data_IF_229216222489
#
_entry.id   IF_229216222489
#
_cell.length_a   1.000
_cell.length_b   1.000
_cell.length_c   1.000
_cell.angle_alpha   90.00
_cell.angle_beta   90.00
_cell.angle_gamma   90.00
#
_symmetry.space_group_name_H-M   'P 1'
#
loop_
_entity.id
_entity.type
_entity.pdbx_description
1 polymer ?
#
# COMPACT_ATOMS: atom_id res chain seq x y z
N UNK A 1 -15.86 -23.45 -15.54
CA UNK A 1 -16.26 -23.21 -14.71
C UNK A 1 -16.68 -21.88 -13.91
N UNK A 2 -17.95 -21.06 -13.33
CA UNK A 2 -17.90 -20.30 -12.65
C UNK A 2 -17.52 -19.95 -11.19
N UNK A 3 -16.21 -18.77 -11.35
CA UNK A 3 -15.69 -18.96 -10.10
C UNK A 3 -16.59 -18.03 -8.93
N UNK A 4 -17.38 -17.56 -8.89
CA UNK A 4 -18.66 -16.95 -7.90
C UNK A 4 -19.20 -18.52 -7.31
N UNK A 5 -18.84 -19.90 -7.24
CA UNK A 5 -19.88 -20.54 -7.21
C UNK A 5 -19.06 -21.18 -6.12
N UNK A 6 -17.47 -21.89 -6.52
CA UNK A 6 -16.60 -22.56 -6.53
C UNK A 6 -15.30 -21.88 -6.27
N UNK A 7 -14.59 -21.79 -4.62
CA UNK A 7 -13.74 -20.99 -4.56
C UNK A 7 -12.16 -21.95 -3.81
N UNK A 8 -11.56 -22.46 -4.53
CA UNK A 8 -10.54 -22.72 -3.86
C UNK A 8 -10.77 -24.58 -4.20
N UNK A 9 -11.65 -24.78 -4.49
CA UNK A 9 -12.69 -26.17 -4.24
C UNK A 9 -13.53 -26.00 -3.05
N UNK A 10 -13.98 -25.01 -2.46
CA UNK A 10 -15.13 -24.88 -1.67
C UNK A 10 -16.07 -24.53 -2.43
N UNK A 11 -17.37 -24.99 -2.22
CA UNK A 11 -18.53 -24.79 -2.95
C UNK A 11 -19.04 -23.19 -2.13
N UNK A 12 -19.83 -22.82 -2.74
CA UNK A 12 -20.35 -21.70 -2.22
C UNK A 12 -21.78 -21.54 -2.27
N UNK A 13 -22.66 -21.55 -0.77
CA UNK A 13 -24.25 -21.41 -0.62
C UNK A 13 -25.05 -21.03 -1.87
N UNK A 14 -25.67 -21.40 -2.86
CA UNK A 14 -26.35 -21.02 -3.63
C UNK A 14 -27.12 -19.53 -3.37
N UNK A 15 -27.57 -19.12 -2.08
CA UNK A 15 -27.72 -18.15 -2.02
C UNK A 15 -26.69 -16.90 -1.78
N UNK A 16 -25.90 -16.72 -2.05
CA UNK A 16 -24.32 -16.09 -1.97
C UNK A 16 -23.72 -15.99 -3.58
N UNK A 17 -24.09 -17.60 -4.11
CA UNK A 17 -23.95 -16.99 -6.00
C UNK A 17 -25.09 -16.04 -6.55
N UNK A 18 -26.64 -16.45 -6.23
CA UNK A 18 -27.82 -15.80 -6.54
C UNK A 18 -26.97 -14.21 -5.90
N UNK A 19 -27.31 -14.00 -5.08
CA UNK A 19 -26.51 -12.40 -4.25
C UNK A 19 -25.25 -11.65 -5.20
N UNK A 20 -24.52 -12.21 -5.84
CA UNK A 20 -23.26 -12.48 -6.34
C UNK A 20 -23.38 -11.72 -7.70
N UNK A 21 -24.73 -12.80 -8.64
CA UNK A 21 -24.92 -12.67 -9.99
C UNK A 21 -25.82 -11.48 -9.46
N UNK A 22 -26.70 -11.04 -8.89
CA UNK A 22 -27.44 -10.14 -8.30
C UNK A 22 -26.71 -8.86 -8.19
N UNK A 23 -25.51 -8.53 -7.64
CA UNK A 23 -24.84 -7.37 -7.74
C UNK A 23 -24.37 -7.03 -8.79
N UNK A 24 -23.81 -8.43 -9.75
CA UNK A 24 -23.33 -7.72 -11.11
C UNK A 24 -24.31 -7.32 -11.92
N UNK A 25 -25.66 -7.34 -11.93
CA UNK A 25 -26.96 -7.16 -12.85
C UNK A 25 -27.32 -5.98 -12.45
N UNK A 26 -26.89 -5.21 -10.96
CA UNK A 26 -27.56 -4.28 -10.21
C UNK A 26 -26.57 -3.47 -11.04
N UNK A 27 -25.28 -3.31 -11.48
CA UNK A 27 -24.35 -2.20 -11.54
C UNK A 27 -24.40 -2.34 -13.38
N UNK A 28 -24.12 -3.39 -14.19
CA UNK A 28 -25.11 -3.51 -15.51
C UNK A 28 -26.09 -2.45 -15.67
N UNK A 29 -27.60 -2.37 -14.96
CA UNK A 29 -28.50 -2.06 -15.04
C UNK A 29 -28.55 -0.10 -14.92
N UNK A 30 -27.10 -0.21 -13.86
CA UNK A 30 -27.02 1.36 -13.50
C UNK A 30 -25.95 2.10 -14.28
N UNK A 31 -24.97 1.49 -14.93
CA UNK A 31 -23.65 2.11 -15.81
C UNK A 31 -24.04 1.39 -17.48
N UNK A 32 -24.87 1.00 -17.65
CA UNK A 32 -24.65 0.13 -18.87
C UNK A 32 -24.27 -1.16 -19.02
N UNK A 33 -24.56 -2.06 -19.88
CA UNK A 33 -23.48 -3.57 -20.51
C UNK A 33 -22.66 -2.86 -21.37
N UNK A 34 -21.17 -2.45 -20.68
CA UNK A 34 -20.05 -2.85 -22.07
C UNK A 34 -19.16 -3.97 -22.15
N UNK A 35 -19.91 -5.23 -21.89
CA UNK A 35 -19.17 -6.57 -22.50
C UNK A 35 -19.05 -6.96 -23.51
N UNK A 36 -19.44 -6.21 -24.87
CA UNK A 36 -19.14 -6.11 -26.25
C UNK A 36 -18.30 -4.94 -26.11
N UNK A 37 -17.72 -4.28 -25.59
CA UNK A 37 -16.72 -3.08 -26.15
C UNK A 37 -15.68 -3.41 -26.74
N UNK A 38 -15.19 -2.87 -27.50
CA UNK A 38 -13.92 -2.79 -28.09
C UNK A 38 -13.03 -1.32 -27.56
N UNK A 39 -12.39 -1.71 -26.13
CA UNK A 39 -11.71 -0.14 -25.35
C UNK A 39 -10.22 -0.72 -26.46
N UNK A 40 -9.62 0.29 -27.32
CA UNK A 40 -8.91 0.56 -27.25
C UNK A 40 -7.34 0.49 -26.52
N UNK A 41 -6.57 0.33 -26.56
CA UNK A 41 -5.50 0.44 -25.56
C UNK A 41 -4.13 1.70 -26.08
N UNK A 42 -3.78 2.53 -24.94
CA UNK A 42 -2.72 3.53 -25.53
C UNK A 42 -1.71 3.69 -24.52
N UNK A 43 -0.52 4.14 -24.49
CA UNK A 43 -0.18 4.49 -23.31
C UNK A 43 0.78 6.32 -23.46
N UNK A 44 0.50 6.73 -21.55
CA UNK A 44 1.11 7.65 -21.61
C UNK A 44 2.18 7.55 -20.47
N UNK A 45 3.23 8.72 -20.57
CA UNK A 45 4.38 8.48 -19.40
C UNK A 45 3.76 9.18 -18.21
N UNK A 46 4.38 8.57 -16.93
CA UNK A 46 4.21 8.94 -15.57
C UNK A 46 5.29 9.61 -15.64
N UNK A 47 5.38 10.96 -14.96
CA UNK A 47 6.05 11.87 -15.24
C UNK A 47 7.16 11.95 -13.46
N UNK A 48 6.50 11.73 -13.11
CA UNK A 48 6.87 11.20 -11.77
C UNK A 48 7.57 9.78 -11.46
N UNK A 49 7.46 9.03 -12.18
CA UNK A 49 7.98 7.33 -12.64
C UNK A 49 8.91 7.67 -13.78
N UNK A 50 9.26 8.80 -13.95
CA UNK A 50 10.49 8.56 -14.93
C UNK A 50 11.98 7.66 -14.98
N UNK A 51 11.86 7.55 -13.86
CA UNK A 51 13.26 6.54 -13.56
C UNK A 51 12.91 5.46 -13.07
N UNK A 52 11.67 4.71 -13.47
CA UNK A 52 11.48 3.60 -13.84
C UNK A 52 11.28 3.23 -14.95
N UNK A 53 10.77 4.23 -15.79
CA UNK A 53 10.05 4.10 -17.26
C UNK A 53 8.70 3.32 -16.98
N UNK A 54 7.89 4.15 -16.35
CA UNK A 54 6.87 3.55 -16.07
C UNK A 54 6.09 4.31 -17.20
N UNK A 55 4.85 3.28 -18.23
CA UNK A 55 3.70 4.18 -19.06
C UNK A 55 2.57 3.69 -18.13
N UNK A 56 1.71 4.63 -18.46
CA UNK A 56 0.39 4.52 -18.04
C UNK A 56 -0.56 3.78 -19.27
N UNK A 57 -1.41 2.53 -18.83
CA UNK A 57 -2.10 2.21 -19.50
C UNK A 57 -3.59 2.90 -19.84
N UNK A 58 -4.12 3.86 -20.83
CA UNK A 58 -4.98 4.36 -21.05
C UNK A 58 -5.97 4.16 -22.42
N UNK A 59 -6.97 4.38 -22.37
CA UNK A 59 -8.35 4.30 -23.07
C UNK A 59 -7.32 5.33 -24.72
N UNK A 60 -7.64 4.91 -25.74
CA UNK A 60 -6.96 5.83 -27.47
C UNK A 60 -7.68 5.19 -28.74
N UNK A 61 -7.34 5.95 -29.39
CA UNK A 61 -8.44 5.75 -30.57
C UNK A 61 -8.17 4.32 -31.36
N UNK A 62 -6.82 4.21 -31.24
CA UNK A 62 -6.00 3.07 -32.28
C UNK A 62 -5.39 2.43 -30.90
N UNK A 63 -4.47 0.91 -31.34
CA UNK A 63 -4.00 -0.04 -30.00
C UNK A 63 -2.47 0.24 -30.28
N UNK A 64 -1.91 0.36 -29.52
CA UNK A 64 -0.34 0.42 -29.48
C UNK A 64 0.38 -0.78 -28.86
N UNK A 65 1.16 -0.91 -29.74
CA UNK A 65 1.77 -2.43 -28.56
C UNK A 65 2.17 -2.25 -27.84
N UNK A 66 2.28 -2.94 -26.76
CA UNK A 66 3.53 -3.23 -25.96
C UNK A 66 4.89 -3.48 -25.77
N UNK A 67 5.95 -3.08 -25.18
CA UNK A 67 7.09 -4.01 -25.72
C UNK A 67 7.56 -5.30 -25.43
N UNK A 68 8.04 -5.68 -26.05
CA UNK A 68 8.57 -7.53 -26.05
C UNK A 68 8.84 -7.73 -24.14
N UNK A 69 9.66 -6.80 -23.60
CA UNK A 69 9.73 -6.73 -22.36
C UNK A 69 8.60 -6.33 -21.12
N UNK A 70 8.00 -6.07 -21.82
CA UNK A 70 6.75 -5.86 -20.92
C UNK A 70 6.00 -6.59 -19.95
N UNK A 71 5.68 -5.92 -18.94
CA UNK A 71 5.16 -6.07 -17.28
C UNK A 71 3.99 -5.01 -16.52
N UNK A 72 2.88 -5.49 -16.58
CA UNK A 72 1.84 -4.91 -16.55
C UNK A 72 1.74 -5.02 -14.90
N UNK A 73 1.70 -3.47 -13.76
CA UNK A 73 1.58 -3.78 -12.68
C UNK A 73 -0.32 -3.48 -12.52
N UNK A 74 -1.14 -4.20 -11.90
CA UNK A 74 -2.89 -4.06 -12.08
C UNK A 74 -2.60 -3.14 -10.55
N UNK A 75 -3.67 -1.93 -10.57
CA UNK A 75 -4.02 -1.86 -9.36
C UNK A 75 -5.21 -1.21 -9.62
N UNK A 76 -5.47 -0.60 -8.32
CA UNK A 76 -7.17 0.46 -8.31
C UNK A 76 -6.07 1.50 -7.33
N UNK A 77 -6.99 2.55 -7.22
CA UNK A 77 -6.72 3.64 -6.35
C UNK A 77 -8.02 3.43 -5.17
N UNK A 78 -7.30 2.63 -4.26
CA UNK A 78 -8.06 2.50 -2.96
C UNK A 78 -7.50 2.96 -1.36
N UNK A 79 -7.15 4.56 -1.52
CA UNK A 79 -6.06 4.74 -0.33
C UNK A 79 -4.30 5.04 -1.08
N UNK A 80 -3.21 5.56 -0.32
CA UNK A 80 -2.24 5.09 -0.65
C UNK A 80 -1.43 4.07 -0.89
N UNK A 81 -1.80 2.99 -0.28
CA UNK A 81 -1.48 1.82 0.17
C UNK A 81 -1.01 0.54 -1.06
N UNK A 82 -1.96 0.43 -1.55
CA UNK A 82 -1.83 -0.21 -3.09
C UNK A 82 -0.77 0.54 -4.20
N UNK A 83 -1.02 2.03 -4.12
CA UNK A 83 -0.34 2.59 -5.12
C UNK A 83 1.29 2.41 -4.95
N UNK A 84 1.49 2.57 -3.51
CA UNK A 84 3.10 2.12 -2.95
C UNK A 84 3.19 0.79 -2.94
N UNK A 85 2.52 -0.08 -3.27
CA UNK A 85 3.01 -1.41 -3.48
C UNK A 85 3.04 -1.47 -5.02
N UNK A 86 2.40 -0.98 -5.91
CA UNK A 86 2.50 -1.08 -7.19
C UNK A 86 3.89 -0.20 -7.75
N UNK A 87 3.75 1.03 -6.92
CA UNK A 87 5.33 1.48 -7.54
C UNK A 87 6.36 0.77 -7.10
N UNK A 88 6.57 -0.13 -5.97
CA UNK A 88 7.87 -1.52 -5.44
C UNK A 88 7.60 -2.00 -6.65
N UNK A 89 6.25 -3.04 -6.63
CA UNK A 89 6.60 -3.68 -8.06
C UNK A 89 7.07 -3.20 -9.70
N UNK A 90 6.91 -2.10 -9.89
CA UNK A 90 7.37 -1.25 -11.30
C UNK A 90 8.89 -0.98 -11.07
N UNK A 91 9.28 -0.49 -10.13
CA UNK A 91 10.63 -0.80 -9.63
C UNK A 91 11.65 -1.78 -9.68
N UNK A 92 11.01 -2.62 -8.98
CA UNK A 92 11.47 -4.25 -9.25
C UNK A 92 11.61 -4.92 -10.60
N UNK A 93 10.40 -4.64 -11.17
CA UNK A 93 10.46 -5.24 -12.35
C UNK A 93 11.47 -4.28 -13.30
N UNK A 94 11.39 -2.88 -13.36
CA UNK A 94 12.75 -2.37 -14.34
C UNK A 94 13.71 -2.93 -13.77
N UNK A 95 13.93 -2.34 -12.44
CA UNK A 95 15.55 -3.22 -12.46
C UNK A 95 16.33 -4.66 -12.52
N UNK A 96 15.27 -5.28 -13.23
CA UNK A 96 15.27 -7.05 -13.31
C UNK A 96 15.25 -6.85 -15.56
N UNK A 97 15.00 -5.70 -15.88
CA UNK A 97 15.15 -5.16 -16.88
C UNK A 97 13.81 -5.47 -17.58
N UNK A 98 12.36 -4.89 -16.96
CA UNK A 98 11.22 -5.19 -17.96
C UNK A 98 10.87 -3.63 -17.79
N UNK A 99 10.15 -3.29 -18.95
CA UNK A 99 9.43 -1.81 -19.03
C UNK A 99 7.85 -2.50 -18.20
N UNK A 100 7.74 -1.62 -17.12
CA UNK A 100 6.40 -1.65 -16.23
C UNK A 100 5.11 -0.78 -17.61
N UNK A 101 4.08 -1.34 -17.47
CA UNK A 101 2.94 -0.73 -17.40
C UNK A 101 2.09 -0.51 -16.08
N UNK A 102 1.29 0.54 -16.02
CA UNK A 102 0.71 0.90 -14.63
C UNK A 102 -0.41 0.32 -15.49
N UNK A 103 -1.03 0.04 -14.80
CA UNK A 103 -2.95 -0.09 -14.89
C UNK A 103 -3.91 0.07 -13.66
N UNK A 104 -4.46 1.31 -13.62
CA UNK A 104 -5.15 1.55 -12.73
C UNK A 104 -6.42 1.19 -13.26
N UNK A 105 -7.33 0.46 -13.29
CA UNK A 105 -8.63 -0.09 -13.39
C UNK A 105 -9.76 0.62 -12.64
N UNK A 106 -9.70 1.76 -11.96
CA UNK A 106 -10.65 3.06 -11.19
C UNK A 106 -10.44 4.55 -13.00
N UNK A 107 -9.58 4.02 -13.39
CA UNK A 107 -9.48 5.43 -14.69
C UNK A 107 -10.05 5.54 -15.31
N UNK A 108 -10.58 3.97 -15.78
CA UNK A 108 -11.27 4.19 -17.01
C UNK A 108 -12.96 4.42 -16.93
N UNK A 109 -12.99 5.25 -17.98
CA UNK A 109 -15.07 5.23 -18.47
C UNK A 109 -15.64 3.67 -19.06
N UNK A 110 -15.22 2.71 -18.36
CA UNK A 110 -15.64 1.60 -18.20
C UNK A 110 -16.91 1.22 -16.91
N UNK A 111 -18.29 0.38 -17.00
CA UNK A 111 -18.87 -0.22 -16.34
C UNK A 111 -18.52 -0.47 -15.11
N UNK A 112 -16.86 -1.40 -15.02
CA UNK A 112 -16.15 -1.95 -13.94
C UNK A 112 -16.04 -1.05 -13.32
N UNK A 113 -14.91 -0.37 -14.04
CA UNK A 113 -14.39 0.71 -13.24
C UNK A 113 -14.99 1.72 -12.45
N UNK A 114 -16.88 2.14 -13.31
CA UNK A 114 -17.64 2.97 -12.39
C UNK A 114 -17.80 2.19 -11.28
N UNK A 115 -17.95 1.02 -11.37
CA UNK A 115 -18.13 0.04 -10.20
C UNK A 115 -17.26 0.25 -9.23
N UNK A 116 -16.02 0.08 -9.40
CA UNK A 116 -14.93 -0.04 -8.25
C UNK A 116 -15.09 1.88 -8.05
N UNK A 117 -15.02 2.51 -8.30
CA UNK A 117 -15.35 3.97 -7.94
C UNK A 117 -16.05 4.19 -6.78
N UNK A 118 -17.86 3.86 -6.95
CA UNK A 118 -18.67 3.43 -6.12
C UNK A 118 -18.49 2.70 -5.41
N UNK A 119 -17.74 1.76 -5.32
CA UNK A 119 -16.88 1.13 -3.81
C UNK A 119 -16.29 1.55 -2.69
N UNK A 120 -15.48 2.35 -3.31
CA UNK A 120 -14.64 3.22 -2.98
C UNK A 120 -15.16 4.54 -2.42
N UNK A 121 -15.86 5.14 -3.02
CA UNK A 121 -16.75 6.00 -2.53
C UNK A 121 -17.41 5.71 -1.00
N UNK A 122 -18.25 4.42 -1.23
CA UNK A 122 -18.77 4.06 0.02
C UNK A 122 -18.14 3.31 1.42
N UNK A 123 -16.79 2.96 0.65
CA UNK A 123 -15.45 2.24 1.68
C UNK A 123 -15.14 3.50 2.42
N UNK A 124 -15.02 4.94 1.98
CA UNK A 124 -14.66 5.83 2.08
C UNK A 124 -15.11 6.32 3.20
N UNK A 125 -16.90 6.54 2.96
CA UNK A 125 -17.47 7.26 3.35
C UNK A 125 -17.51 6.40 5.22
N UNK A 126 -18.09 5.06 4.73
CA UNK A 126 -18.16 4.12 5.99
C UNK A 126 -17.01 4.65 7.10
N UNK A 127 -15.90 4.80 6.50
CA UNK A 127 -14.42 5.10 7.38
C UNK A 127 -14.53 6.55 7.67
N UNK A 128 -14.83 7.23 7.30
CA UNK A 128 -15.24 8.60 7.68
C UNK A 128 -16.00 8.37 9.25
N UNK A 129 -17.55 7.76 8.92
CA UNK A 129 -18.44 7.64 9.78
C UNK A 129 -18.31 6.38 11.03
N UNK A 130 -17.44 5.81 10.93
CA UNK A 130 -16.48 4.71 12.02
C UNK A 130 -15.34 5.88 12.91
N UNK A 131 -14.92 6.83 12.36
CA UNK A 131 -13.94 7.79 13.00
C UNK A 131 -14.89 8.81 13.78
N UNK A 132 -15.88 9.36 13.53
CA UNK A 132 -16.70 9.85 14.30
C UNK A 132 -17.93 9.37 15.10
N UNK A 133 -18.40 8.32 15.11
CA UNK A 133 -18.61 7.42 15.69
C UNK A 133 -18.38 6.33 16.45
N UNK A 134 -18.00 5.91 17.87
CA UNK A 134 -17.73 4.93 18.31
C UNK A 134 -18.33 3.91 18.32
N UNK A 135 -19.85 4.22 18.70
CA UNK A 135 -20.69 2.89 18.30
C UNK A 135 -20.56 2.52 16.94
N UNK A 136 -20.86 3.45 15.70
CA UNK A 136 -20.91 2.90 14.27
C UNK A 136 -19.46 1.68 14.41
N UNK A 137 -18.12 1.92 14.99
CA UNK A 137 -17.11 1.56 14.88
C UNK A 137 -17.10 -0.11 15.25
N UNK A 138 -17.82 0.61 16.48
CA UNK A 138 -17.59 -1.06 17.38
C UNK A 138 -18.88 -1.89 16.64
N UNK A 139 -19.77 -1.68 16.56
CA UNK A 139 -20.84 -2.76 16.27
C UNK A 139 -21.03 -2.54 14.36
N UNK A 140 -20.01 -2.30 13.58
CA UNK A 140 -20.19 -2.35 12.37
C UNK A 140 -18.75 -1.92 11.42
N UNK A 141 -18.35 -1.57 11.43
CA UNK A 141 -16.90 -1.19 10.96
C UNK A 141 -15.59 -2.12 11.30
N UNK A 142 -15.30 -2.21 12.11
CA UNK A 142 -14.66 -2.84 13.05
C UNK A 142 -14.39 -4.32 12.69
N UNK A 143 -16.32 -5.03 12.73
CA UNK A 143 -16.79 -6.56 12.75
C UNK A 143 -16.31 -6.83 11.14
N UNK A 144 -16.63 -5.86 10.35
CA UNK A 144 -16.79 -5.71 8.77
C UNK A 144 -15.21 -5.76 8.36
N UNK A 145 -14.65 -5.69 8.65
CA UNK A 145 -12.77 -5.15 8.75
C UNK A 145 -12.34 -6.60 9.19
N UNK A 146 -12.36 -7.17 10.08
CA UNK A 146 -11.98 -8.17 10.80
C UNK A 146 -12.44 -9.68 10.95
N UNK A 147 -13.53 -9.57 10.72
CA UNK A 147 -14.53 -10.80 10.61
C UNK A 147 -15.41 -10.93 9.27
N UNK A 148 -15.92 -9.83 8.06
CA UNK A 148 -16.98 -9.62 7.46
C UNK A 148 -15.49 -10.04 6.11
N UNK A 149 -14.86 -9.47 6.13
CA UNK A 149 -14.01 -10.02 4.68
C UNK A 149 -12.73 -11.09 4.67
N UNK A 150 -13.03 -11.41 5.89
CA UNK A 150 -12.27 -12.72 6.11
C UNK A 150 -12.66 -13.92 5.77
N UNK A 151 -14.52 -13.84 6.01
CA UNK A 151 -15.01 -14.97 5.31
C UNK A 151 -14.68 -15.40 3.63
N UNK A 152 -14.80 -16.82 3.16
CA UNK A 152 -14.97 -17.21 1.86
C UNK A 152 -16.16 -16.80 1.07
N UNK A 153 -17.31 -16.74 1.85
CA UNK A 153 -18.21 -16.19 1.12
C UNK A 153 -18.37 -14.46 0.26
N UNK A 154 -17.63 -13.98 0.95
CA UNK A 154 -17.56 -12.46 0.79
C UNK A 154 -16.89 -12.54 -0.99
N UNK A 155 -16.12 -13.52 -1.07
CA UNK A 155 -15.22 -13.60 -2.47
C UNK A 155 -16.07 -13.38 -3.36
N UNK A 156 -17.14 -14.74 -3.27
CA UNK A 156 -18.31 -15.01 -4.47
C UNK A 156 -18.54 -13.52 -5.35
N UNK A 157 -19.06 -12.31 -4.31
CA UNK A 157 -19.60 -11.01 -5.04
C UNK A 157 -18.38 -10.56 -5.74
N UNK A 158 -17.04 -10.27 -5.45
CA UNK A 158 -15.81 -9.84 -5.82
C UNK A 158 -15.46 -10.60 -6.89
N UNK A 159 -15.76 -11.53 -7.37
CA UNK A 159 -15.06 -12.85 -8.41
C UNK A 159 -16.33 -12.24 -9.23
N UNK A 160 -17.58 -12.60 -9.39
CA UNK A 160 -18.73 -12.09 -9.99
C UNK A 160 -18.88 -10.41 -10.38
N UNK A 161 -18.26 -9.77 -10.22
CA UNK A 161 -18.31 -8.33 -9.64
C UNK A 161 -17.21 -8.02 -11.05
N UNK A 162 -15.90 -8.48 -10.58
CA UNK A 162 -14.36 -8.38 -11.30
C UNK A 162 -14.83 -9.00 -13.31
N UNK A 163 -16.08 -9.59 -13.36
CA UNK A 163 -16.56 -10.23 -14.46
C UNK A 163 -16.73 -8.41 -15.41
N UNK A 164 -16.98 -7.54 -14.47
CA UNK A 164 -17.61 -6.20 -15.42
C UNK A 164 -15.89 -5.52 -15.98
N UNK A 165 -14.80 -5.96 -15.46
CA UNK A 165 -13.96 -5.45 -16.11
C UNK A 165 -12.95 -6.17 -17.13
N UNK A 166 -13.35 -7.31 -17.77
CA UNK A 166 -13.23 -7.79 -18.67
C UNK A 166 -12.81 -6.65 -19.68
N UNK A 167 -13.72 -6.47 -20.61
CA UNK A 167 -13.71 -5.39 -21.43
C UNK A 167 -12.15 -4.83 -21.64
N UNK A 168 -11.51 -4.13 -20.15
CA UNK A 168 -10.63 -3.37 -20.64
C UNK A 168 -9.41 -4.24 -20.69
N UNK A 169 -9.60 -5.82 -20.49
CA UNK A 169 -8.47 -6.64 -21.20
C UNK A 169 -8.46 -6.89 -22.64
N UNK A 170 -9.71 -6.92 -23.35
CA UNK A 170 -9.81 -7.45 -24.71
C UNK A 170 -8.56 -7.03 -25.60
N UNK A 171 -8.15 -6.06 -25.18
CA UNK A 171 -6.81 -5.71 -26.43
C UNK A 171 -5.48 -5.83 -25.69
N UNK A 172 -5.25 -6.21 -24.53
CA UNK A 172 -4.05 -6.59 -24.11
C UNK A 172 -3.79 -8.49 -24.34
N UNK A 173 -2.73 -8.39 -24.51
CA UNK A 173 -2.19 -9.78 -24.56
C UNK A 173 -1.99 -10.44 -23.43
N UNK A 174 -2.80 -12.03 -23.59
CA UNK A 174 -2.65 -12.53 -22.63
C UNK A 174 -1.49 -13.32 -21.97
N UNK A 175 -0.30 -13.24 -22.67
CA UNK A 175 0.73 -13.51 -22.52
C UNK A 175 1.81 -12.59 -21.65
N UNK A 176 1.74 -11.48 -21.66
CA UNK A 176 2.41 -10.47 -21.14
C UNK A 176 2.01 -11.04 -19.21
N UNK A 177 2.97 -10.70 -18.73
CA UNK A 177 3.13 -11.02 -17.19
C UNK A 177 2.33 -9.86 -16.48
N UNK A 178 1.43 -10.47 -15.36
CA UNK A 178 0.53 -9.39 -14.71
C UNK A 178 0.86 -9.63 -13.42
N UNK A 179 1.45 -8.62 -12.47
CA UNK A 179 1.32 -8.35 -11.32
C UNK A 179 0.08 -7.64 -10.52
N UNK A 180 -0.63 -8.08 -9.87
CA UNK A 180 -1.66 -7.58 -9.24
C UNK A 180 -1.82 -7.05 -7.58
N UNK A 181 -1.94 -5.90 -7.00
CA UNK A 181 -1.81 -4.92 -5.67
C UNK A 181 -2.94 -5.17 -4.93
N UNK A 182 -3.92 -5.43 -6.07
CA UNK A 182 -5.14 -5.66 -5.04
C UNK A 182 -6.10 -6.91 -6.03
N UNK A 183 -6.79 -7.42 -5.25
CA UNK A 183 -7.56 -8.85 -5.72
C UNK A 183 -8.37 -8.43 -7.33
N UNK A 184 -9.10 -7.42 -7.04
CA UNK A 184 -10.07 -7.14 -8.46
C UNK A 184 -9.32 -6.77 -9.64
N UNK A 185 -8.22 -6.66 -9.63
CA UNK A 185 -7.64 -6.33 -11.23
C UNK A 185 -6.77 -7.51 -10.94
N UNK A 186 -6.52 -8.75 -10.07
CA UNK A 186 -6.12 -10.21 -10.56
C UNK A 186 -7.16 -11.17 -10.79
N UNK A 187 -8.26 -10.87 -9.80
CA UNK A 187 -9.86 -11.59 -10.87
C UNK A 187 -10.10 -10.76 -11.90
N UNK A 188 -9.89 -9.78 -12.48
CA UNK A 188 -10.25 -9.27 -13.80
C UNK A 188 -9.36 -10.15 -14.73
N UNK A 189 -8.09 -10.21 -14.16
CA UNK A 189 -7.29 -10.66 -15.48
C UNK A 189 -7.33 -12.42 -15.40
N UNK A 190 -7.39 -12.88 -14.34
CA UNK A 190 -8.12 -14.29 -14.61
C UNK A 190 -9.08 -14.71 -15.54
N UNK A 191 -10.27 -14.16 -15.13
CA UNK A 191 -11.57 -13.51 -15.63
C UNK A 191 -11.15 -12.92 -17.71
N UNK A 192 -10.52 -12.15 -17.83
CA UNK A 192 -10.13 -11.86 -19.13
C UNK A 192 -8.95 -13.22 -19.90
N UNK A 193 -8.71 -14.09 -19.01
CA UNK A 193 -7.78 -15.25 -19.34
C UNK A 193 -6.49 -15.01 -19.67
N UNK A 194 -5.58 -13.96 -18.90
CA UNK A 194 -4.03 -13.94 -18.49
C UNK A 194 -4.18 -15.10 -18.01
N UNK A 195 -2.31 -15.41 -18.57
CA UNK A 195 -1.62 -16.85 -18.01
C UNK A 195 -1.09 -16.84 -17.19
N UNK A 196 -0.11 -15.39 -17.19
CA UNK A 196 1.00 -14.99 -15.69
C UNK A 196 0.35 -13.93 -14.84
N UNK A 197 -0.72 -14.37 -14.38
CA UNK A 197 -0.98 -13.97 -13.02
C UNK A 197 -0.56 -13.78 -11.82
N UNK A 198 0.25 -12.91 -10.83
CA UNK A 198 0.49 -12.94 -9.55
C UNK A 198 0.04 -11.89 -8.78
N UNK A 199 -0.73 -12.32 -7.93
CA UNK A 199 -1.86 -11.83 -6.67
C UNK A 199 -1.04 -11.36 -5.38
N UNK A 200 -0.44 -9.95 -5.49
CA UNK A 200 0.56 -9.60 -4.35
C UNK A 200 -0.41 -8.86 -3.07
N UNK A 201 -0.26 -9.72 -2.21
CA UNK A 201 -1.51 -9.74 -0.97
C UNK A 201 -0.98 -8.55 0.04
N UNK A 202 -1.68 -7.49 -0.02
CA UNK A 202 -1.10 -6.41 0.98
C UNK A 202 -0.80 -6.01 2.17
N UNK A 203 -1.75 -7.43 2.95
CA UNK A 203 -2.50 -7.20 4.29
C UNK A 203 -1.68 -8.65 4.93
N UNK A 204 -1.01 -8.33 5.84
CA UNK A 204 -1.08 -9.70 6.97
C UNK A 204 -1.57 -10.58 7.75
N UNK A 205 -3.47 -9.91 7.07
CA UNK A 205 -4.47 -10.42 8.20
C UNK A 205 -5.39 -11.27 6.66
N UNK A 206 -4.81 -12.77 7.12
CA UNK A 206 -5.52 -13.45 5.89
C UNK A 206 -7.15 -13.45 6.18
N UNK A 207 -7.43 -12.80 4.54
CA UNK A 207 -8.76 -12.37 4.35
C UNK A 207 -9.34 -13.04 2.91
N UNK A 208 -10.52 -13.76 3.00
CA UNK A 208 -11.30 -14.41 2.10
C UNK A 208 -11.59 -13.28 0.56
N UNK A 209 -11.50 -11.79 0.94
CA UNK A 209 -11.52 -10.79 0.48
C UNK A 209 -10.05 -11.04 -0.61
N UNK A 210 -8.85 -11.63 -0.53
CA UNK A 210 -7.44 -10.97 -1.60
C UNK A 210 -7.63 -12.58 -2.33
N UNK A 211 -8.58 -13.34 -2.33
CA UNK A 211 -8.02 -14.28 -2.90
C UNK A 211 -8.58 -14.78 -4.60
N UNK A 212 -7.94 -14.74 -5.43
CA UNK A 212 -7.98 -14.61 -6.94
C UNK A 212 -7.75 -16.19 -7.33
N UNK A 213 -8.67 -17.49 -7.83
CA UNK A 213 -8.46 -18.63 -8.26
C UNK A 213 -8.16 -18.10 -9.06
N UNK A 214 -6.83 -18.88 -9.58
CA UNK A 214 -6.48 -19.33 -11.09
C UNK A 214 -4.95 -18.07 -11.05
N UNK A 215 -4.09 -16.97 -10.05
CA UNK A 215 -3.46 -16.43 -9.68
C UNK A 215 -2.79 -17.03 -8.61
N UNK A 216 -0.90 -17.01 -9.02
CA UNK A 216 0.07 -17.14 -7.89
C UNK A 216 -0.68 -16.12 -6.84
N UNK A 217 -0.68 -16.37 -5.64
CA UNK A 217 -0.66 -15.29 -4.57
C UNK A 217 0.41 -15.41 -3.68
N UNK A 218 1.26 -13.77 -3.70
CA UNK A 218 2.51 -13.70 -2.63
C UNK A 218 1.72 -13.20 -1.64
N UNK A 219 2.89 -13.96 -0.39
CA UNK A 219 2.50 -13.14 1.26
C UNK A 219 3.94 -12.69 1.74
N UNK A 220 3.90 -11.29 2.22
CA UNK A 220 4.66 -10.68 2.94
C UNK A 220 5.49 -11.77 4.11
N UNK A 221 4.60 -12.61 5.26
CA UNK A 221 4.84 -13.28 6.38
C UNK A 221 4.41 -14.73 6.71
N UNK A 222 5.19 -15.20 7.27
CA UNK A 222 4.81 -16.89 7.56
C UNK A 222 3.22 -16.69 8.55
N UNK A 223 3.16 -15.86 8.88
CA UNK A 223 1.45 -15.60 9.71
C UNK A 223 0.54 -15.68 8.98
N UNK A 224 0.78 -14.59 7.32
CA UNK A 224 -0.26 -14.59 6.30
C UNK A 224 0.20 -15.95 5.23
N UNK A 225 1.09 -16.35 5.09
CA UNK A 225 1.61 -18.02 4.86
C UNK A 225 0.45 -19.05 5.26
N UNK A 226 0.64 -19.34 6.55
CA UNK A 226 -0.13 -20.11 7.44
C UNK A 226 -1.91 -20.26 7.08
N UNK A 227 -2.34 -18.95 7.50
CA UNK A 227 -3.62 -18.59 7.00
C UNK A 227 -4.24 -18.46 5.64
N UNK A 228 -3.13 -18.10 4.25
CA UNK A 228 -3.77 -18.16 3.35
C UNK A 228 -3.60 -19.91 2.73
N UNK A 229 -2.67 -20.71 3.26
CA UNK A 229 -2.40 -22.09 2.91
C UNK A 229 -3.26 -22.81 3.41
N UNK A 230 -3.74 -22.78 4.40
CA UNK A 230 -5.00 -23.65 5.76
C UNK A 230 -6.55 -23.03 5.16
N UNK A 231 -6.56 -21.49 4.56
CA UNK A 231 -7.58 -21.06 5.06
C UNK A 231 -8.67 -20.94 6.81
N UNK A 232 -7.69 -21.01 7.23
CA UNK A 232 -7.89 -21.38 8.88
C UNK A 232 -8.49 -19.95 9.32
N UNK A 233 -10.25 -20.17 9.88
CA UNK A 233 -10.22 -19.09 10.30
C UNK A 233 -11.31 -18.32 9.60
N UNK A 234 -11.29 -18.56 7.90
CA UNK A 234 -12.31 -17.88 6.96
C UNK A 234 -13.82 -18.41 7.20
N UNK A 235 -14.08 -19.51 7.54
CA UNK A 235 -15.04 -19.92 8.35
C UNK A 235 -15.29 -21.01 9.29
N UNK A 236 -16.25 -21.62 10.12
CA UNK A 236 -16.49 -22.30 11.05
C UNK A 236 -16.09 -23.62 10.82
N UNK A 237 -15.76 -24.07 9.45
CA UNK A 237 -15.48 -26.16 9.19
C UNK A 237 -14.15 -25.62 8.76
N UNK A 238 -13.29 -26.85 8.65
CA UNK A 238 -12.05 -27.13 7.83
C UNK A 238 -12.86 -26.59 6.63
N UNK A 239 -11.74 -25.47 5.90
CA UNK A 239 -11.60 -25.54 4.48
C UNK A 239 -10.74 -25.72 3.40
N UNK A 240 -11.03 -26.30 2.09
CA UNK A 240 -9.68 -26.67 1.51
C UNK A 240 -8.94 -25.33 0.95
N UNK A 241 -7.38 -25.47 1.25
CA UNK A 241 -6.88 -24.30 1.38
C UNK A 241 -5.99 -24.22 0.08
N UNK A 242 -4.94 -22.85 -0.05
CA UNK A 242 -4.39 -22.81 -1.56
C UNK A 242 -3.54 -23.77 -2.00
N UNK A 243 -3.74 -24.26 -2.60
CA UNK A 243 -2.42 -25.03 -3.58
C UNK A 243 -1.03 -24.24 -3.08
N UNK A 244 -0.34 -25.33 -3.10
CA UNK A 244 1.20 -24.96 -2.87
C UNK A 244 1.48 -24.18 -4.30
N UNK A 245 1.77 -24.53 -5.37
CA UNK A 245 2.16 -24.08 -6.52
C UNK A 245 1.38 -22.53 -6.75
N UNK A 246 0.59 -22.08 -6.23
CA UNK A 246 -0.72 -21.25 -5.77
C UNK A 246 -0.48 -20.29 -5.26
N UNK A 247 0.85 -20.64 -3.78
CA UNK A 247 0.93 -19.47 -2.98
C UNK A 247 2.49 -19.44 -2.59
N UNK A 248 2.79 -18.40 -2.46
CA UNK A 248 4.77 -18.19 -2.15
C UNK A 248 4.39 -17.17 -1.00
N UNK A 249 5.75 -16.92 0.25
CA UNK A 249 5.72 -16.43 1.16
C UNK A 249 7.81 -15.71 0.04
N UNK A 250 6.90 -14.16 0.19
CA UNK A 250 8.57 -13.50 -0.75
C UNK A 250 9.23 -12.65 -0.36
N UNK A 251 8.69 -12.28 1.12
CA UNK A 251 8.88 -10.74 1.85
C UNK A 251 8.39 -10.25 1.47
N UNK A 252 8.55 -8.70 2.09
CA UNK A 252 8.13 -7.57 1.71
C UNK A 252 8.65 -6.85 0.51
N UNK A 253 6.83 -5.81 -0.01
CA UNK A 253 7.10 -5.28 -1.17
C UNK A 253 7.99 -3.99 -1.16
N UNK A 254 9.07 -4.04 -1.58
CA UNK A 254 9.74 -2.52 -1.34
C UNK A 254 10.59 -2.17 -2.29
N UNK A 255 10.86 -1.33 -2.64
CA UNK A 255 11.09 -0.51 -4.10
C UNK A 255 12.66 -0.62 -3.97
N UNK A 256 12.87 -0.87 -5.71
CA UNK A 256 14.24 -1.00 -5.81
C UNK A 256 15.25 0.02 -5.18
N UNK A 257 14.70 1.65 -5.38
CA UNK A 257 15.61 2.65 -4.96
C UNK A 257 15.87 2.91 -3.20
N UNK A 258 14.90 1.90 -2.33
CA UNK A 258 14.90 2.13 -1.32
C UNK A 258 16.06 0.49 -1.00
N UNK A 259 16.44 -0.14 -1.54
CA UNK A 259 17.47 -1.51 -1.48
C UNK A 259 18.64 -1.36 -1.70
N UNK A 260 18.44 -0.39 -2.74
CA UNK A 260 20.70 -0.24 -3.53
C UNK A 260 21.38 0.53 -2.35
N UNK A 261 21.05 1.35 -1.26
CA UNK A 261 21.96 1.95 -0.86
C UNK A 261 21.44 1.96 0.97
N UNK A 262 20.62 1.19 1.20
CA UNK A 262 20.05 0.66 2.61
C UNK A 262 20.68 0.46 3.90
N UNK A 263 22.25 0.18 3.27
CA UNK A 263 22.98 -0.29 4.42
C UNK A 263 23.70 1.31 4.72
N UNK A 264 24.50 2.37 3.50
CA UNK A 264 24.99 3.35 3.69
C UNK A 264 23.79 4.37 4.55
N UNK A 265 22.63 4.23 4.35
CA UNK A 265 21.49 4.71 4.75
C UNK A 265 21.26 5.35 6.24
N UNK A 266 21.53 3.40 6.60
CA UNK A 266 21.39 3.04 8.39
C UNK A 266 23.03 3.49 8.85
N UNK A 267 23.88 3.67 8.12
CA UNK A 267 25.28 3.82 8.63
C UNK A 267 25.01 5.50 8.66
N UNK A 268 24.54 5.98 7.88
CA UNK A 268 24.31 7.83 7.95
C UNK A 268 23.48 8.17 9.14
N UNK A 269 22.49 7.23 9.74
CA UNK A 269 21.71 7.18 10.63
C UNK A 269 22.10 7.30 11.90
N UNK A 270 22.85 6.46 12.40
CA UNK A 270 23.86 5.91 13.11
C UNK A 270 24.65 6.89 13.31
N UNK A 271 25.75 7.67 12.09
CA UNK A 271 26.29 8.82 12.32
C UNK A 271 26.13 10.16 13.00
N UNK A 272 24.38 10.57 12.31
CA UNK A 272 23.76 11.57 12.62
C UNK A 272 23.38 11.43 14.36
N UNK A 273 23.01 10.58 14.41
CA UNK A 273 22.55 10.07 16.19
C UNK A 273 23.54 10.17 17.29
N UNK A 274 24.86 9.45 16.57
CA UNK A 274 26.01 9.34 17.26
C UNK A 274 26.63 10.40 17.32
N UNK A 275 26.45 11.67 16.50
CA UNK A 275 27.20 13.12 16.64
C UNK A 275 26.50 14.02 17.49
N UNK A 276 25.34 13.52 17.48
CA UNK A 276 24.33 14.24 18.24
C UNK A 276 23.33 15.39 17.67
N UNK A 277 23.47 14.84 16.07
CA UNK A 277 22.61 16.32 15.16
C UNK A 277 21.12 15.54 15.56
N UNK A 278 20.53 16.70 15.04
CA UNK A 278 19.10 16.75 15.31
C UNK A 278 18.11 15.39 14.52
N UNK A 279 17.55 14.47 15.54
CA UNK A 279 16.57 13.40 14.96
C UNK A 279 15.54 13.88 13.51
N UNK A 280 15.89 13.13 12.44
CA UNK A 280 15.28 13.54 11.20
C UNK A 280 13.79 12.47 12.06
N UNK A 281 12.31 13.34 11.74
CA UNK A 281 11.40 12.52 12.00
C UNK A 281 10.50 12.97 11.09
N UNK A 282 10.14 11.38 9.96
CA UNK A 282 9.20 11.60 9.28
C UNK A 282 7.61 11.15 9.57
N UNK A 283 6.43 12.34 9.81
CA UNK A 283 5.25 11.76 9.64
C UNK A 283 4.25 12.07 8.78
N UNK A 284 3.77 10.95 8.07
CA UNK A 284 2.95 10.58 7.45
C UNK A 284 0.92 10.74 7.42
N UNK A 285 0.32 11.87 7.11
CA UNK A 285 -1.35 11.26 6.73
C UNK A 285 -1.70 10.21 6.14
N UNK A 286 -1.76 9.66 6.33
CA UNK A 286 -2.92 7.96 5.85
C UNK A 286 -4.26 8.40 5.05
N UNK A 287 -4.24 7.97 3.54
CA UNK A 287 -5.14 8.41 2.42
C UNK A 287 -5.92 8.90 2.85
N UNK A 288 -6.86 8.75 4.22
CA UNK A 288 -8.33 8.59 5.00
C UNK A 288 -8.23 10.24 5.42
N UNK A 289 -7.10 10.97 5.68
CA UNK A 289 -6.83 12.10 6.62
C UNK A 289 -7.55 11.40 8.34
N UNK A 290 -7.03 10.22 8.37
CA UNK A 290 -7.80 9.64 9.51
C UNK A 290 -6.96 9.76 10.92
N UNK A 291 -7.09 10.53 12.09
CA UNK A 291 -6.19 9.90 13.48
C UNK A 291 -5.58 11.45 14.04
N UNK A 292 -6.06 12.80 13.10
CA UNK A 292 -5.78 14.07 12.95
C UNK A 292 -5.29 14.64 14.94
N UNK A 293 -6.54 13.54 15.55
CA UNK A 293 -6.01 14.44 17.13
C UNK A 293 -5.11 14.18 17.39
N UNK A 294 -4.29 12.80 16.99
CA UNK A 294 -3.08 12.17 17.25
C UNK A 294 -1.61 12.50 16.57
N UNK A 295 -2.20 12.82 15.66
CA UNK A 295 -1.32 13.63 14.95
C UNK A 295 -0.71 15.10 15.23
N UNK A 296 -1.89 15.91 15.62
CA UNK A 296 -1.95 17.26 16.09
C UNK A 296 -1.14 17.29 17.84
N UNK A 297 -1.58 16.11 18.66
CA UNK A 297 -0.57 16.10 19.94
C UNK A 297 1.11 15.62 19.33
N UNK A 298 1.19 14.99 18.37
CA UNK A 298 2.55 14.64 18.36
C UNK A 298 3.27 15.91 17.74
N UNK A 299 2.48 16.86 17.04
CA UNK A 299 3.19 17.71 16.44
C UNK A 299 3.33 18.86 17.65
N UNK A 300 2.42 19.30 18.43
CA UNK A 300 2.46 19.99 19.35
C UNK A 300 3.34 19.52 20.52
N UNK A 301 3.42 18.14 20.46
CA UNK A 301 4.97 17.43 21.70
C UNK A 301 6.00 17.63 21.10
N UNK A 302 6.61 17.79 19.87
CA UNK A 302 7.68 17.62 19.00
C UNK A 302 8.22 19.56 18.56
N UNK A 303 7.39 20.30 18.41
CA UNK A 303 7.58 21.64 18.74
C UNK A 303 8.74 22.33 19.47
N UNK A 304 8.93 22.14 20.91
CA UNK A 304 9.67 22.16 22.05
C UNK A 304 11.12 21.59 21.41
N UNK A 305 11.27 20.67 20.91
CA UNK A 305 12.56 19.72 20.36
C UNK A 305 12.62 20.33 19.30
N UNK A 306 11.98 20.72 18.37
CA UNK A 306 12.28 21.75 17.27
C UNK A 306 13.06 22.33 17.30
N UNK A 307 12.60 23.59 18.39
CA UNK A 307 12.98 24.80 18.75
C UNK A 307 14.34 24.81 19.15
N UNK A 308 14.45 23.73 20.03
CA UNK A 308 15.74 22.85 20.66
C UNK A 308 17.18 22.69 19.78
N UNK A 309 16.36 22.71 18.35
CA UNK A 309 17.60 22.03 17.40
C UNK A 309 17.60 20.33 17.59
N UNK A 310 16.71 19.56 18.41
CA UNK A 310 16.85 18.31 18.82
C UNK A 310 16.47 17.36 17.67
N UNK A 311 15.36 18.04 17.18
CA UNK A 311 14.34 17.42 15.74
C UNK A 311 14.20 18.22 14.76
N UNK A 312 14.70 17.45 13.52
CA UNK A 312 13.89 18.22 12.44
C UNK A 312 12.51 17.53 11.86
N UNK A 313 11.38 17.85 11.60
CA UNK A 313 10.38 17.25 11.37
C UNK A 313 9.82 17.37 9.91
N UNK A 314 9.67 16.15 9.31
CA UNK A 314 9.00 15.98 7.89
C UNK A 314 8.10 15.55 7.76
N UNK A 315 6.83 16.47 7.45
CA UNK A 315 5.44 16.14 7.87
C UNK A 315 5.01 15.89 5.87
N UNK A 316 4.74 14.25 5.36
CA UNK A 316 3.66 14.26 4.10
C UNK A 316 2.90 14.17 4.56
N UNK A 317 1.39 15.12 3.94
CA UNK A 317 0.27 15.28 4.10
C UNK A 317 -0.11 14.90 2.80
N UNK A 318 0.72 13.88 2.23
CA UNK A 318 -0.33 13.15 0.51
C UNK A 318 -0.59 14.20 0.36
N UNK A 319 -2.23 14.24 -0.43
CA UNK A 319 -2.99 14.81 -1.42
C UNK A 319 -4.11 16.04 -0.63
N UNK A 320 -3.92 15.73 1.17
CA UNK A 320 -4.75 16.11 1.98
C UNK A 320 -4.43 17.80 2.06
N UNK A 321 -4.32 18.49 1.48
CA UNK A 321 -4.00 20.15 2.23
C UNK A 321 -5.01 20.85 3.38
N UNK A 322 -6.16 20.27 3.44
CA UNK A 322 -7.36 20.46 4.35
C UNK A 322 -6.78 20.01 5.71
N UNK A 323 -5.77 18.71 6.03
CA UNK A 323 -5.29 18.27 6.96
C UNK A 323 -4.22 19.54 7.53
N UNK A 324 -3.32 20.22 6.62
CA UNK A 324 -2.15 20.87 7.05
C UNK A 324 -2.73 22.31 7.22
N UNK A 325 -3.80 23.05 6.64
CA UNK A 325 -4.40 24.19 6.87
C UNK A 325 -5.31 23.89 8.50
N UNK A 326 -5.83 22.94 8.76
CA UNK A 326 -6.80 22.50 9.90
C UNK A 326 -5.07 22.39 10.99
N UNK A 327 -4.14 22.58 11.03
CA UNK A 327 -2.73 22.03 11.57
C UNK A 327 -2.20 23.05 11.98
N UNK A 328 -2.31 24.28 11.00
CA UNK A 328 -2.21 25.93 11.09
C UNK A 328 -2.84 26.44 11.82
N UNK A 329 -3.95 26.18 11.47
CA UNK A 329 -5.05 26.72 12.43
C UNK A 329 -4.81 26.51 13.75
N UNK A 330 -4.76 25.30 14.29
CA UNK A 330 -4.93 24.44 15.68
C UNK A 330 -3.24 25.03 16.25
N UNK A 331 -2.14 25.07 15.49
CA UNK A 331 -0.57 25.45 16.35
C UNK A 331 -0.42 26.34 15.61
N UNK A 332 -1.21 27.60 16.80
CA UNK A 332 -0.54 28.99 16.50
C UNK A 332 0.78 28.96 16.11
N UNK A 333 1.39 30.11 15.51
CA UNK A 333 3.09 30.37 15.16
C UNK A 333 3.69 29.05 14.79
N UNK A 334 2.90 28.45 14.04
CA UNK A 334 4.23 26.55 13.78
C UNK A 334 4.52 27.37 12.23
N UNK A 335 6.00 27.80 12.50
CA UNK A 335 6.77 28.04 10.83
C UNK A 335 7.13 26.65 10.38
N UNK A 336 6.59 26.55 9.19
CA UNK A 336 6.84 25.35 8.36
C UNK A 336 7.42 26.03 6.76
N UNK A 337 8.93 24.95 6.39
CA UNK A 337 9.17 24.85 4.64
C UNK A 337 8.35 24.30 4.07
N UNK A 338 7.40 24.83 3.10
CA UNK A 338 6.31 24.62 2.53
C UNK A 338 6.95 23.73 0.70
N UNK A 339 6.47 22.65 0.57
CA UNK A 339 6.76 21.59 -0.69
C UNK A 339 5.49 21.48 -1.27
N UNK A 340 4.82 22.72 -1.60
CA UNK A 340 3.09 22.36 -1.86
C UNK A 340 3.32 22.14 -3.66
N UNK A 341 3.12 21.03 -4.20
CA UNK A 341 3.17 20.73 -5.90
C UNK A 341 4.50 21.09 -6.01
N UNK A 342 5.47 20.67 -5.53
CA UNK A 342 6.92 21.13 -5.57
C UNK A 342 7.83 20.01 -5.64
N UNK A 343 7.51 18.98 -6.51
CA UNK A 343 8.19 18.03 -6.49
C UNK A 343 9.46 17.69 -6.47
N UNK A 344 10.28 18.69 -7.63
CA UNK A 344 11.78 18.77 -8.30
C UNK A 344 12.37 19.78 -7.21
N UNK A 345 12.06 20.66 -6.29
CA UNK A 345 12.56 20.98 -5.41
C UNK A 345 12.42 20.57 -4.27
N UNK A 346 11.60 19.33 -4.19
CA UNK A 346 11.51 18.18 -2.71
C UNK A 346 12.53 17.49 -3.13
N UNK A 347 13.09 16.57 -4.63
CA UNK A 347 14.12 15.64 -4.38
C UNK A 347 15.18 16.80 -4.80
N UNK A 348 15.42 17.82 -4.89
CA UNK A 348 16.86 18.87 -4.79
C UNK A 348 17.12 18.71 -3.31
N UNK A 349 16.62 19.10 -2.58
CA UNK A 349 16.64 19.42 -1.07
C UNK A 349 17.04 17.79 -0.06
N UNK A 350 16.05 16.96 -0.76
CA UNK A 350 16.08 15.60 -0.45
C UNK A 350 17.39 15.19 -0.63
N UNK A 351 18.35 15.38 -1.84
CA UNK A 351 19.60 15.20 -2.36
C UNK A 351 20.82 16.41 -1.63
N UNK A 352 20.41 17.55 -0.82
CA UNK A 352 21.08 18.39 -0.62
C UNK A 352 21.42 17.89 1.07
N UNK A 353 20.18 17.36 1.91
CA UNK A 353 20.08 17.13 3.37
C UNK A 353 20.83 15.19 3.44
N UNK A 354 21.09 14.80 2.33
CA UNK A 354 21.47 13.63 2.41
C UNK A 354 22.79 13.16 3.12
N UNK A 355 23.71 14.64 2.46
CA UNK A 355 25.19 14.48 3.37
C UNK A 355 24.75 15.71 4.16
N UNK A 356 24.17 16.86 3.99
CA UNK A 356 23.79 17.94 5.02
C UNK A 356 23.20 18.17 6.26
N UNK A 357 22.69 18.81 6.75
CA UNK A 357 21.89 19.38 7.84
C UNK A 357 20.48 19.77 7.69
N UNK A 358 19.50 19.20 8.79
CA UNK A 358 18.41 19.46 8.37
C UNK A 358 17.80 20.00 9.66
N UNK A 359 16.56 21.13 9.57
CA UNK A 359 16.54 22.02 10.94
C UNK A 359 15.17 22.55 10.66
N UNK A 360 13.84 22.36 11.74
CA UNK A 360 12.58 22.83 11.43
C UNK A 360 11.96 21.97 11.51
N UNK A 361 10.36 22.55 10.45
CA UNK A 361 9.47 21.92 10.06
C UNK A 361 9.31 22.07 7.99
N UNK A 362 9.16 20.60 8.12
CA UNK A 362 8.94 20.56 6.63
C UNK A 362 7.30 20.05 5.96
N UNK A 363 6.66 20.90 5.52
CA UNK A 363 5.84 20.33 4.95
C UNK A 363 5.55 19.91 3.55
N UNK A 364 5.00 18.65 3.70
CA UNK A 364 4.83 18.26 2.01
C UNK A 364 3.60 17.89 1.73
N UNK A 365 3.09 18.75 0.19
CA UNK A 365 1.74 18.33 0.07
C UNK A 365 1.85 18.12 -1.79
N UNK A 366 1.09 17.37 -2.21
CA UNK A 366 1.09 17.24 -3.44
C UNK A 366 -0.38 16.96 -4.21
N UNK A 367 -0.99 17.56 -5.03
CA UNK A 367 -1.97 17.11 -5.56
C UNK A 367 -2.20 16.19 -6.75
N UNK A 368 -0.76 15.75 -7.70
CA UNK A 368 -0.69 14.53 -8.16
C UNK A 368 -0.40 13.01 -7.12
N UNK A 369 -1.27 12.14 -7.59
CA UNK A 369 -1.25 10.99 -6.74
C UNK A 369 0.26 10.69 -6.20
N UNK A 370 0.76 10.34 -7.60
CA UNK A 370 2.05 9.79 -7.69
C UNK A 370 2.97 10.37 -6.77
N UNK A 371 2.84 11.63 -7.15
CA UNK A 371 4.10 12.97 -5.67
C UNK A 371 3.74 12.06 -4.42
N UNK A 372 2.39 12.59 -4.33
CA UNK A 372 1.68 12.52 -3.39
C UNK A 372 1.93 11.06 -1.99
N UNK A 373 2.28 10.06 -2.55
CA UNK A 373 2.67 8.49 -2.55
C UNK A 373 4.38 8.21 -2.33
N UNK A 374 4.85 9.00 -3.40
CA UNK A 374 6.41 8.74 -3.43
C UNK A 374 7.04 9.66 -2.34
N UNK A 375 6.84 10.97 -2.34
CA UNK A 375 7.03 11.65 -1.22
C UNK A 375 7.60 11.24 0.10
N UNK A 376 6.92 10.39 0.35
CA UNK A 376 7.27 9.08 1.57
C UNK A 376 8.41 8.59 1.11
N UNK A 377 8.32 7.98 -0.09
CA UNK A 377 9.86 7.06 0.02
C UNK A 377 10.83 7.64 -0.36
N UNK A 378 10.71 9.15 -1.49
CA UNK A 378 12.11 9.72 -1.09
C UNK A 378 12.59 10.27 -0.17
N UNK A 379 11.67 10.65 0.83
CA UNK A 379 12.26 11.11 2.23
C UNK A 379 12.80 9.85 3.19
N UNK A 380 12.57 8.39 3.29
CA UNK A 380 13.22 7.80 3.81
C UNK A 380 14.39 7.72 4.02
N UNK A 381 14.84 7.97 3.21
CA UNK A 381 16.56 7.58 2.75
C UNK A 381 17.14 8.69 3.72
N UNK A 382 16.80 10.02 4.22
CA UNK A 382 17.26 10.99 4.82
C UNK A 382 16.25 11.25 5.87
N UNK A 383 15.52 9.80 6.36
CA UNK A 383 14.77 10.27 7.65
C UNK A 383 15.70 9.41 8.86
N UNK A 384 15.25 9.28 10.15
CA UNK A 384 16.10 8.43 11.25
C UNK A 384 15.01 7.73 11.75
N UNK A 385 13.73 8.17 11.92
CA UNK A 385 12.13 7.47 12.34
C UNK A 385 11.30 8.39 11.83
N UNK A 386 10.61 7.05 11.38
CA UNK A 386 8.98 7.17 10.86
C UNK A 386 8.14 6.86 11.62
N UNK A 387 6.98 7.81 11.14
CA UNK A 387 6.02 7.58 12.93
C UNK A 387 4.75 7.62 11.79
N UNK A 388 4.17 6.38 11.94
CA UNK A 388 3.06 5.83 11.24
C UNK A 388 2.12 5.18 11.88
N UNK A 389 0.96 4.67 11.19
CA UNK A 389 -0.29 3.17 11.09
C UNK A 389 0.93 2.28 11.07
N UNK A 390 -0.02 1.06 11.59
CA UNK A 390 0.94 0.22 11.39
C UNK A 390 0.16 -0.55 9.88
N UNK A 391 -0.16 0.20 9.14
CA UNK A 391 -0.34 -0.34 7.24
C UNK A 391 0.54 -0.96 6.44
N UNK A 392 1.23 -0.53 5.05
CA UNK A 392 1.73 -0.84 4.58
C UNK A 392 2.80 -0.80 4.29
N UNK A 393 3.36 0.68 5.26
CA UNK A 393 4.55 1.19 5.51
C UNK A 393 5.35 0.27 6.65
N UNK A 394 4.61 -0.54 7.56
CA UNK A 394 4.68 -1.48 8.65
C UNK A 394 6.15 -2.22 8.14
N UNK A 395 6.09 -2.41 6.64
CA UNK A 395 7.14 -3.81 6.01
C UNK A 395 8.03 -2.73 5.36
N UNK A 396 8.41 -1.46 5.68
CA UNK A 396 9.03 -0.78 4.67
C UNK A 396 10.86 -0.38 6.20
N UNK A 397 12.06 -0.71 5.24
CA UNK A 397 13.00 -1.06 6.18
C UNK A 397 13.45 0.65 6.10
N UNK A 398 12.60 1.08 7.72
CA UNK A 398 12.86 2.31 8.27
C UNK A 398 12.70 2.06 9.78
N UNK A 399 13.12 2.53 10.59
CA UNK A 399 13.23 2.54 12.06
C UNK A 399 11.94 3.23 12.37
N UNK A 400 10.84 2.86 13.37
CA UNK A 400 9.39 2.79 12.99
C UNK A 400 9.28 2.84 14.57
N UNK A 401 8.07 4.17 14.56
CA UNK A 401 7.20 4.15 16.08
C UNK A 401 5.62 3.93 15.05
N UNK A 402 5.13 3.14 15.68
CA UNK A 402 3.57 2.82 15.36
C UNK A 402 2.78 3.38 16.23
N UNK A 403 1.95 4.36 15.93
CA UNK A 403 0.69 5.14 16.54
C UNK A 403 -0.53 4.18 16.33
N UNK A 404 -1.67 4.17 17.02
CA UNK A 404 -2.88 3.23 16.77
C UNK A 404 -3.06 2.88 15.51
N UNK A 405 -3.33 1.72 15.08
CA UNK A 405 -4.10 1.48 14.12
C UNK A 405 -5.44 1.84 13.54
N UNK A 406 -5.78 1.65 12.69
CA UNK A 406 -7.09 2.28 11.97
C UNK A 406 -8.41 0.78 12.33
N UNK A 407 -8.37 -0.18 11.17
CA UNK A 407 -8.67 -1.22 11.49
C UNK A 407 -8.24 -2.59 11.68
N UNK A 408 -8.98 -3.20 12.44
CA UNK A 408 -8.40 -4.70 12.97
C UNK A 408 -7.15 -5.49 12.58
N UNK A 409 -7.15 -5.52 11.00
CA UNK A 409 -6.33 -6.34 10.22
C UNK A 409 -5.03 -5.58 10.36
N UNK A 410 -4.67 -4.01 10.43
CA UNK A 410 -3.59 -3.49 10.94
C UNK A 410 -2.45 -3.75 11.76
N UNK A 411 -3.66 -3.87 12.76
CA UNK A 411 -2.56 -4.85 14.20
C UNK A 411 -1.28 -6.13 13.64
N UNK A 412 -1.86 -6.50 13.01
CA UNK A 412 -0.83 -7.66 12.49
C UNK A 412 0.52 -6.99 12.25
N UNK A 413 0.56 -6.07 10.71
CA UNK A 413 1.61 -5.38 10.48
C UNK A 413 2.64 -4.47 12.07
N UNK A 414 1.33 -4.03 13.44
CA UNK A 414 2.30 -3.84 14.43
C UNK A 414 2.97 -4.75 15.09
N UNK A 415 2.44 -6.02 15.29
CA UNK A 415 3.22 -7.43 15.69
C UNK A 415 4.15 -7.86 14.78
N UNK A 416 4.13 -8.05 13.23
CA UNK A 416 5.73 -8.36 12.46
C UNK A 416 6.31 -6.85 12.78
N UNK A 417 6.26 -6.06 13.04
CA UNK A 417 7.29 -4.74 12.95
C UNK A 417 7.95 -5.42 14.29
N UNK A 418 7.23 -5.13 15.06
CA UNK A 418 8.01 -5.31 16.93
C UNK A 418 8.63 -6.95 16.99
N UNK A 419 8.18 -7.77 16.12
CA UNK A 419 8.85 -9.40 15.96
C UNK A 419 10.20 -8.85 15.11
N UNK A 420 9.93 -8.27 13.98
CA UNK A 420 11.24 -8.07 13.18
C UNK A 420 12.53 -7.55 13.94
N UNK A 421 12.24 -6.28 15.05
CA UNK A 421 12.73 -5.54 15.50
C UNK A 421 13.38 -4.22 14.81
N UNK A 422 12.38 -3.78 14.23
CA UNK A 422 12.58 -2.50 13.64
C UNK A 422 11.89 -1.27 13.76
N UNK A 423 10.78 -1.76 14.80
CA UNK A 423 9.76 -0.84 15.16
C UNK A 423 9.69 -1.01 16.71
N UNK A 424 8.93 0.27 17.08
CA UNK A 424 7.96 0.02 18.81
C UNK A 424 7.08 -0.92 18.83
N UNK A 425 6.96 -1.27 19.68
CA UNK A 425 4.80 -1.46 20.30
C UNK A 425 4.52 -0.65 19.67
N UNK A 426 3.14 -0.83 19.01
CA UNK A 426 2.13 0.26 18.98
C UNK A 426 1.58 1.03 19.90
N UNK A 427 1.46 2.28 19.92
CA UNK A 427 1.09 3.28 20.74
C UNK A 427 0.37 3.70 20.76
N UNK A 428 -0.89 3.38 21.13
CA UNK A 428 -2.67 3.72 20.55
C UNK A 428 -3.19 5.06 21.45
N UNK A 429 -2.39 5.49 22.17
CA UNK A 429 -2.81 6.37 23.00
C UNK A 429 -1.86 7.75 22.54
N UNK A 430 -2.50 8.99 22.51
CA UNK A 430 -1.34 10.49 22.62
C UNK A 430 -0.11 10.48 23.77
N UNK A 431 -0.69 10.21 24.73
CA UNK A 431 0.16 9.89 25.79
C UNK A 431 0.98 8.37 25.82
N UNK A 432 0.99 7.64 24.99
CA UNK A 432 1.90 6.57 25.04
C UNK A 432 3.10 6.90 23.66
N UNK A 433 2.28 7.40 22.98
CA UNK A 433 3.04 7.69 21.16
C UNK A 433 3.99 9.09 21.81
N UNK A 434 3.66 10.14 22.87
CA UNK A 434 4.84 11.14 23.52
C UNK A 434 5.64 10.55 23.87
N UNK A 435 5.36 9.79 24.79
CA UNK A 435 6.34 9.28 26.35
C UNK A 435 7.35 8.74 24.88
N UNK A 436 6.61 7.59 23.89
CA UNK A 436 7.99 6.81 23.31
C UNK A 436 8.70 7.97 22.30
N UNK A 437 8.07 8.95 21.77
CA UNK A 437 8.77 9.81 20.90
C UNK A 437 9.92 10.52 21.93
N UNK A 438 9.67 11.05 23.62
CA UNK A 438 10.61 11.47 23.99
C UNK A 438 11.83 10.18 24.48
N UNK A 439 11.52 9.01 24.63
CA UNK A 439 12.52 7.93 24.59
C UNK A 439 13.40 7.83 23.48
N UNK A 440 12.82 7.52 22.05
CA UNK A 440 13.38 7.80 20.75
C UNK A 440 14.38 8.58 20.89
N UNK A 441 13.89 9.89 21.47
CA UNK A 441 14.64 11.16 21.04
C UNK A 441 15.86 11.24 21.80
N UNK A 442 15.50 11.04 23.39
CA UNK A 442 16.64 11.11 23.94
C UNK A 442 17.61 9.80 24.55
N UNK A 443 17.48 8.76 23.52
CA UNK A 443 17.98 7.09 23.89
C UNK A 443 18.76 7.39 22.60
N UNK A 444 20.01 6.96 22.71
CA UNK A 444 21.25 6.77 21.22
C UNK A 444 21.23 5.62 20.92
N UNK A 445 21.14 4.52 21.70
CA UNK A 445 20.65 3.34 21.08
C UNK A 445 19.61 2.36 20.23
N UNK A 446 18.28 3.27 20.82
CA UNK A 446 16.99 1.73 19.96
C UNK A 446 16.86 2.10 18.46
N UNK A 447 17.11 3.01 17.93
CA UNK A 447 17.19 3.98 17.10
C UNK A 447 18.40 3.40 15.88
N UNK A 448 19.53 3.02 16.05
CA UNK A 448 21.17 2.68 15.74
C UNK A 448 20.63 0.66 16.13
N UNK A 449 19.81 0.19 17.07
CA UNK A 449 19.95 -1.03 17.09
C UNK A 449 18.44 -1.53 15.68
N UNK A 450 17.48 -0.85 15.81
CA UNK A 450 16.76 -1.00 14.93
C UNK A 450 17.53 -0.68 13.38
N UNK A 451 18.07 0.09 13.39
CA UNK A 451 19.27 -0.05 11.68
C UNK A 451 19.93 -1.26 11.54
N UNK A 452 20.72 -1.77 12.73
CA UNK A 452 21.16 -2.54 12.74
C UNK A 452 20.37 -4.64 12.45
N UNK A 453 19.36 -3.90 13.00
CA UNK A 453 18.24 -5.67 12.52
C UNK A 453 17.62 -5.51 11.53
N UNK A 454 17.49 -4.02 10.97
CA UNK A 454 17.11 -3.79 9.10
C UNK A 454 18.39 -4.23 8.05
N UNK A 455 19.61 -4.15 8.34
CA UNK A 455 20.88 -4.91 8.04
C UNK A 455 20.53 -6.32 7.65
N UNK A 456 20.39 -6.90 8.99
CA UNK A 456 20.10 -8.27 9.00
C UNK A 456 19.08 -9.25 8.42
N UNK A 457 17.95 -7.89 8.24
CA UNK A 457 16.93 -8.59 7.57
C UNK A 457 17.03 -8.42 5.97
N UNK A 458 17.33 -7.63 5.30
CA UNK A 458 18.04 -7.47 4.02
C UNK A 458 18.66 -8.58 4.04
N UNK A 459 19.96 -8.88 4.64
CA UNK A 459 20.88 -9.83 4.26
C UNK A 459 19.91 -11.51 4.25
N UNK A 460 18.97 -11.81 4.76
CA UNK A 460 17.75 -12.57 4.94
C UNK A 460 16.88 -12.70 3.65
N UNK A 461 16.81 -11.74 2.98
CA UNK A 461 15.67 -11.71 1.91
C UNK A 461 14.68 -11.14 1.96
N UNK A 462 14.57 -10.36 3.42
CA UNK A 462 12.95 -10.50 4.01
C UNK A 462 12.67 -9.14 3.06
N UNK A 463 13.37 -8.27 2.58
CA UNK A 463 13.01 -6.74 1.71
C UNK A 463 12.82 -7.51 -0.10
N UNK A 464 13.24 -8.73 -0.41
CA UNK A 464 12.82 -8.78 -1.60
C UNK A 464 11.72 -9.28 -2.04
N UNK A 465 10.51 -8.85 -1.48
CA UNK A 465 9.59 -9.88 -2.07
C UNK A 465 8.83 -9.00 -3.65
N UNK A 466 8.91 -7.56 -4.09
CA UNK A 466 9.03 -6.95 -4.79
C UNK A 466 9.52 -8.01 -6.30
N UNK A 467 11.01 -8.18 -6.01
CA UNK A 467 11.57 -8.99 -6.90
C UNK A 467 10.98 -10.46 -7.22
N UNK A 468 10.67 -11.09 -5.98
CA UNK A 468 10.50 -12.31 -6.41
C UNK A 468 8.80 -12.42 -6.75
N UNK A 469 8.19 -11.28 -6.88
CA UNK A 469 6.49 -11.28 -7.70
C UNK A 469 7.02 -11.27 -9.04
N UNK A 470 8.02 -10.04 -9.41
CA UNK A 470 8.22 -10.17 -11.06
C UNK A 470 8.91 -11.83 -11.30
N UNK A 471 9.99 -12.17 -10.88
CA UNK A 471 10.62 -13.71 -11.14
C UNK A 471 9.36 -14.55 -10.86
N UNK A 472 8.52 -14.74 -10.38
CA UNK A 472 7.29 -15.86 -10.75
C UNK A 472 6.21 -14.98 -11.91
N UNK A 473 5.75 -13.52 -12.07
CA UNK A 473 4.88 -13.45 -12.64
C UNK A 473 5.68 -13.89 -14.61
N UNK A 474 7.15 -13.68 -14.42
CA UNK A 474 7.98 -14.06 -15.82
C UNK A 474 8.56 -15.68 -15.97
N UNK A 475 8.17 -16.14 -15.27
CA UNK A 475 8.25 -17.45 -15.08
C UNK A 475 9.95 -18.55 -14.66
N UNK A 476 10.09 -17.19 -13.96
CA UNK A 476 11.45 -17.52 -14.15
C UNK A 476 11.79 -17.88 -12.26
N UNK A 477 11.80 -19.10 -12.47
CA UNK A 477 12.11 -19.35 -10.50
C UNK A 477 13.27 -19.92 -10.21
#
# INVERSE_FOLDING_TARGET
MDKSSVIFNNPMPKKVVKSAEKSKAKYIKKYGDDSNADYKINFKDIPTLDFINASNIVFGEENQKFEKNALIVGNIRMGFGHYRISIAMASAARALGYKPYWLDLASFDATGSKMIREQNDMYSLASRISQKSKLFNKIVWEPLNSEGFKKITYNAKDQKNSELLVPIFKNIDKDIPYIATHVWPSQAAIHAGMTHVVNAIPDNWPMGLHLSEGAIHTVQTPFAYFGYKTLNGFDKKPLNGIPEYQLKMVGCFIDHELLVDLENDNKRRKERIASGKPLRILMTVGGAGAGFDMFLAMVQHLIPYVKENKVALFINFGDHVDVYNKLVEKVKGIETKNYFNQYEDLKAFVKEIKEGDASGIYAIYNKDIFEAVYSTNLLMPVTDLLVTKPSELAYYPIPKLFMRHIGGHEVYGAINGREAGDSTPEAPTKKEVNAMLDRLISDKELIPHMCDRIDELKKLGHYNGAYECVKLAVGKQ
#
